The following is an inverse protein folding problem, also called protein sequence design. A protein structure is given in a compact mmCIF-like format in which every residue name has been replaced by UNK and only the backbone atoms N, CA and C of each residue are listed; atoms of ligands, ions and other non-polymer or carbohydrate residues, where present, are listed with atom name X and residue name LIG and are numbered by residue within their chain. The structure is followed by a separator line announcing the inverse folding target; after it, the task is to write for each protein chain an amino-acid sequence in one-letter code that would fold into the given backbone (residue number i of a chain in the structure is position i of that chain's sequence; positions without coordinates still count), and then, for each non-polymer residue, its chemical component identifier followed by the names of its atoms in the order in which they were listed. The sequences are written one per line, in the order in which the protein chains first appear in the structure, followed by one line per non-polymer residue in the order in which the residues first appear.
data_IF_726286160077
#
_entry.id   IF_726286160077
#
_cell.length_a   1.000
_cell.length_b   1.000
_cell.length_c   1.000
_cell.angle_alpha   90.00
_cell.angle_beta   90.00
_cell.angle_gamma   90.00
#
_symmetry.space_group_name_H-M   'P 1'
#
loop_
_entity.id
_entity.type
_entity.pdbx_description
1 polymer ?
#
# COMPACT_ATOMS: atom_id res chain seq x y z
N UNK A 1 -5.39 -1.85 -37.65
CA UNK A 1 -6.78 -0.94 -37.47
C UNK A 1 -5.19 -0.33 -35.96
N UNK A 2 -4.57 0.29 -36.87
CA UNK A 2 -3.38 1.10 -35.95
C UNK A 2 -3.98 2.42 -35.94
N UNK A 3 -4.82 3.11 -34.63
CA UNK A 3 -5.28 3.80 -34.14
C UNK A 3 -4.72 5.16 -33.19
N UNK A 4 -2.92 5.04 -32.72
CA UNK A 4 -2.59 5.10 -32.11
C UNK A 4 -1.61 6.02 -32.31
N UNK A 5 -1.39 6.34 -34.27
CA UNK A 5 -0.22 7.24 -34.24
C UNK A 5 -0.39 8.41 -34.71
N UNK A 6 -0.25 8.82 -33.74
CA UNK A 6 0.22 10.76 -33.01
C UNK A 6 0.72 10.92 -31.77
N UNK A 7 1.37 10.38 -30.78
CA UNK A 7 1.13 10.43 -29.37
C UNK A 7 2.83 11.46 -29.25
N UNK A 8 3.52 11.35 -29.88
CA UNK A 8 4.75 12.19 -29.75
C UNK A 8 5.08 13.71 -30.04
N UNK A 9 3.97 14.38 -31.12
CA UNK A 9 3.89 15.83 -31.71
C UNK A 9 2.97 16.86 -30.89
N UNK A 10 3.27 16.83 -29.41
CA UNK A 10 2.59 18.01 -28.65
C UNK A 10 3.22 18.51 -27.52
N UNK A 11 4.46 18.04 -27.45
CA UNK A 11 5.20 19.33 -26.12
C UNK A 11 5.73 20.23 -26.94
N UNK A 12 4.46 21.16 -27.59
CA UNK A 12 4.97 22.27 -27.48
C UNK A 12 5.85 23.09 -26.86
N UNK A 13 6.67 23.86 -26.65
CA UNK A 13 7.45 24.09 -25.29
C UNK A 13 6.45 25.46 -24.79
N UNK A 14 5.63 24.99 -23.26
CA UNK A 14 4.74 26.27 -23.09
C UNK A 14 3.35 25.40 -22.85
N UNK A 15 2.87 24.47 -23.42
CA UNK A 15 1.70 23.93 -22.44
C UNK A 15 1.76 23.10 -21.68
N UNK A 16 0.87 23.06 -20.22
CA UNK A 16 1.20 22.63 -19.24
C UNK A 16 1.29 21.09 -19.38
N UNK A 17 2.55 20.53 -18.43
CA UNK A 17 2.80 19.15 -18.57
C UNK A 17 1.42 18.05 -18.00
N UNK A 18 -0.02 18.53 -18.38
CA UNK A 18 -0.98 17.74 -18.28
C UNK A 18 -2.01 16.76 -17.29
N UNK A 19 -1.38 15.58 -17.67
CA UNK A 19 -1.78 14.37 -16.87
C UNK A 19 -0.20 14.56 -16.02
N UNK A 20 0.94 14.89 -16.10
CA UNK A 20 2.43 14.60 -15.79
C UNK A 20 2.48 15.20 -14.79
N UNK A 21 1.96 16.69 -14.92
CA UNK A 21 1.83 17.22 -13.96
C UNK A 21 0.96 17.37 -12.43
N UNK A 22 -0.02 16.49 -12.89
CA UNK A 22 -1.27 16.18 -11.96
C UNK A 22 -0.78 15.35 -11.46
N UNK A 23 -0.30 13.78 -11.79
CA UNK A 23 0.71 12.76 -11.44
C UNK A 23 1.37 12.87 -10.41
N UNK A 24 2.08 14.04 -10.77
CA UNK A 24 3.37 14.78 -9.68
C UNK A 24 2.98 15.14 -8.23
N UNK A 25 1.73 16.11 -8.83
CA UNK A 25 1.02 17.02 -7.76
C UNK A 25 0.62 16.07 -6.97
N UNK A 26 -0.01 15.00 -7.16
CA UNK A 26 -0.60 13.86 -6.25
C UNK A 26 0.09 13.15 -5.81
N UNK A 27 1.29 12.42 -6.22
CA UNK A 27 2.04 11.78 -5.62
C UNK A 27 2.59 12.76 -4.40
N UNK A 28 3.16 13.29 -4.72
CA UNK A 28 3.27 14.64 -3.56
C UNK A 28 2.52 14.71 -2.29
N UNK A 29 0.94 14.88 -2.79
CA UNK A 29 -0.22 14.80 -1.80
C UNK A 29 0.31 13.92 -0.79
N UNK A 30 0.18 12.84 -1.57
CA UNK A 30 0.02 11.48 -1.10
C UNK A 30 1.23 11.30 -0.40
N UNK A 31 2.18 10.85 -0.59
CA UNK A 31 3.90 10.94 -0.08
C UNK A 31 3.84 11.90 1.39
N UNK A 32 3.41 12.85 1.51
CA UNK A 32 2.71 13.66 2.33
C UNK A 32 1.80 13.09 3.61
N UNK A 33 0.77 12.70 3.14
CA UNK A 33 -0.51 12.03 3.77
C UNK A 33 0.27 10.68 4.15
N UNK A 34 1.00 9.80 3.62
CA UNK A 34 1.28 8.81 4.24
C UNK A 34 2.79 8.88 5.50
N UNK A 35 3.60 10.31 5.25
CA UNK A 35 4.11 10.75 6.27
C UNK A 35 4.18 11.06 7.45
N UNK A 36 2.89 12.08 7.04
CA UNK A 36 1.70 12.23 8.51
C UNK A 36 1.39 11.03 9.51
N UNK A 37 0.66 9.93 8.72
CA UNK A 37 0.07 8.74 9.07
C UNK A 37 1.61 7.74 9.86
N UNK A 38 2.70 7.84 9.17
CA UNK A 38 3.40 7.29 9.39
C UNK A 38 3.88 8.01 11.13
N UNK A 39 4.21 9.30 10.54
CA UNK A 39 4.73 10.06 12.01
C UNK A 39 3.45 9.95 13.06
N UNK A 40 2.41 9.62 13.20
CA UNK A 40 1.40 9.31 14.05
C UNK A 40 1.50 7.85 14.74
N UNK A 41 1.17 6.98 13.15
CA UNK A 41 1.12 5.47 13.48
C UNK A 41 2.47 4.78 14.37
N UNK A 42 3.31 6.10 14.63
CA UNK A 42 5.27 4.75 15.13
C UNK A 42 4.52 5.35 16.91
N UNK A 43 4.31 6.77 17.47
CA UNK A 43 3.96 6.53 18.75
C UNK A 43 2.74 5.72 19.24
N UNK A 44 1.53 5.58 18.59
CA UNK A 44 0.91 4.89 18.94
C UNK A 44 1.02 3.30 18.95
N UNK A 45 1.91 2.87 17.61
CA UNK A 45 2.88 1.39 17.84
C UNK A 45 3.69 1.03 19.14
N UNK A 46 4.04 2.01 19.53
CA UNK A 46 4.76 1.90 20.72
C UNK A 46 3.86 2.37 22.08
N UNK A 47 3.30 2.81 22.34
CA UNK A 47 2.56 2.82 23.46
C UNK A 47 1.79 1.05 23.08
N UNK A 48 1.04 0.65 21.80
CA UNK A 48 0.43 -0.87 22.10
C UNK A 48 1.41 -1.89 22.37
N UNK A 49 2.87 -1.71 22.09
CA UNK A 49 3.91 -2.54 22.32
C UNK A 49 4.06 -2.73 23.98
N UNK A 50 4.18 -1.61 24.27
CA UNK A 50 4.34 -1.08 25.90
C UNK A 50 2.62 -1.67 26.85
N UNK A 51 1.59 -1.60 26.28
CA UNK A 51 0.67 -2.26 26.90
C UNK A 51 0.73 -3.83 26.58
N UNK A 52 1.33 -4.12 25.39
CA UNK A 52 1.05 -5.57 25.09
C UNK A 52 2.10 -6.09 25.85
N UNK A 53 3.47 -5.67 26.30
CA UNK A 53 4.42 -5.67 27.39
C UNK A 53 4.15 -5.88 28.80
N UNK A 54 3.23 -4.51 29.25
CA UNK A 54 2.77 -5.16 30.53
C UNK A 54 1.44 -6.08 30.72
N UNK A 55 1.11 -6.54 29.66
CA UNK A 55 -0.19 -7.27 30.21
C UNK A 55 0.88 -8.96 30.28
N UNK A 56 1.85 -9.21 29.28
CA UNK A 56 2.52 -10.44 29.80
C UNK A 56 3.10 -10.56 30.64
N UNK A 57 4.07 -9.35 31.24
CA UNK A 57 4.13 -9.35 32.71
C UNK A 57 3.58 -9.46 33.15
N UNK A 58 1.93 -9.30 33.52
CA UNK A 58 1.28 -9.59 34.63
C UNK A 58 0.78 -10.56 34.58
N UNK A 59 0.55 -11.46 33.52
CA UNK A 59 0.33 -12.84 32.90
C UNK A 59 0.92 -13.82 33.67
N UNK A 60 2.41 -13.18 33.34
CA UNK A 60 3.11 -14.40 33.67
C UNK A 60 4.02 -14.12 35.72
N UNK A 61 3.81 -12.99 35.60
CA UNK A 61 3.12 -12.94 37.36
C UNK A 61 2.37 -13.41 37.87
N UNK A 62 1.40 -13.22 37.39
CA UNK A 62 0.28 -14.22 38.49
C UNK A 62 0.51 -15.66 38.21
N UNK A 63 0.55 -16.21 36.75
CA UNK A 63 0.69 -17.67 36.63
C UNK A 63 1.81 -18.11 37.61
N UNK A 64 3.05 -17.52 37.47
CA UNK A 64 4.69 -18.08 37.96
C UNK A 64 4.01 -17.92 39.76
N UNK A 65 3.34 -16.86 40.16
CA UNK A 65 3.06 -17.02 41.49
C UNK A 65 2.32 -17.83 42.07
N UNK A 66 0.91 -17.93 41.23
CA UNK A 66 0.43 -19.42 41.90
C UNK A 66 1.57 -20.49 41.76
N UNK A 67 2.14 -20.95 41.11
CA UNK A 67 2.56 -22.12 41.15
C UNK A 67 4.13 -22.37 41.54
N UNK A 68 5.34 -20.98 42.11
CA UNK A 68 6.20 -20.98 42.59
C UNK A 68 6.15 -20.27 43.81
N UNK A 69 4.89 -19.58 44.60
CA UNK A 69 4.59 -19.34 45.86
C UNK A 69 5.15 -17.79 45.70
N UNK A 70 5.20 -17.20 44.25
CA UNK A 70 5.79 -15.79 44.78
C UNK A 70 6.70 -15.23 45.15
N UNK A 71 8.00 -16.23 45.16
CA UNK A 71 9.02 -16.65 45.49
C UNK A 71 10.64 -16.05 44.08
N UNK A 72 9.73 -15.84 42.82
CA UNK A 72 10.58 -15.61 41.84
C UNK A 72 10.92 -14.01 41.80
N UNK A 73 12.24 -13.83 41.23
CA UNK A 73 12.57 -12.64 41.30
C UNK A 73 12.29 -11.98 40.26
N UNK A 74 11.90 -10.56 40.13
CA UNK A 74 11.27 -9.54 39.23
C UNK A 74 12.05 -10.11 38.15
N UNK A 75 13.09 -9.65 37.98
CA UNK A 75 13.96 -9.63 36.54
C UNK A 75 13.76 -10.47 35.80
N UNK A 76 13.43 -11.93 36.35
CA UNK A 76 12.72 -13.02 35.64
C UNK A 76 11.85 -12.63 34.80
N UNK A 77 10.89 -12.00 35.20
CA UNK A 77 9.25 -11.86 34.82
C UNK A 77 10.02 -10.84 34.06
N UNK A 78 10.65 -10.11 33.68
CA UNK A 78 10.66 -9.10 32.63
C UNK A 78 11.66 -9.68 31.90
N UNK A 79 12.39 -10.69 31.96
CA UNK A 79 13.16 -11.21 30.51
C UNK A 79 12.16 -11.92 30.30
N UNK A 80 11.27 -12.82 30.60
CA UNK A 80 9.88 -13.72 30.29
C UNK A 80 9.05 -12.60 29.50
N UNK A 81 8.46 -11.34 30.20
CA UNK A 81 7.87 -10.77 29.05
C UNK A 81 8.26 -9.89 27.83
N UNK A 82 9.70 -9.79 28.13
CA UNK A 82 10.51 -9.25 26.65
C UNK A 82 10.74 -10.20 25.72
N UNK A 83 11.15 -11.72 26.15
CA UNK A 83 11.57 -12.98 25.23
C UNK A 83 9.57 -13.17 24.40
N UNK A 84 9.00 -12.99 25.10
CA UNK A 84 7.33 -13.01 24.82
C UNK A 84 7.01 -12.20 23.72
N UNK A 85 7.17 -10.86 24.23
CA UNK A 85 7.07 -9.71 22.95
C UNK A 85 7.83 -9.96 22.13
N UNK A 86 9.17 -9.78 22.10
CA UNK A 86 9.80 -10.85 20.87
C UNK A 86 8.97 -12.11 19.99
N UNK A 87 8.95 -13.13 20.66
CA UNK A 87 8.23 -13.98 19.90
C UNK A 87 6.72 -14.09 19.03
N UNK A 88 6.34 -13.12 19.92
CA UNK A 88 4.85 -12.66 19.20
C UNK A 88 5.15 -11.88 18.13
N UNK A 89 6.26 -10.57 18.04
CA UNK A 89 6.85 -10.62 16.45
C UNK A 89 6.91 -11.18 15.65
N UNK A 90 7.78 -11.84 16.46
CA UNK A 90 8.05 -12.87 15.41
C UNK A 90 7.23 -14.52 14.59
N UNK A 91 6.22 -14.74 15.15
CA UNK A 91 5.05 -15.31 15.06
C UNK A 91 4.44 -14.42 14.11
N UNK A 92 3.88 -13.20 14.46
CA UNK A 92 3.46 -12.53 13.27
C UNK A 92 4.36 -11.93 12.21
N UNK A 93 5.38 -12.02 11.91
CA UNK A 93 6.11 -12.00 11.07
C UNK A 93 5.66 -13.11 9.64
N UNK A 94 5.88 -13.84 10.55
CA UNK A 94 5.86 -15.90 10.07
C UNK A 94 4.54 -16.21 9.76
N UNK A 95 3.03 -15.81 10.00
CA UNK A 95 1.74 -15.59 9.67
C UNK A 95 1.54 -14.84 8.57
N UNK A 96 2.29 -13.25 8.65
CA UNK A 96 1.95 -12.67 7.45
C UNK A 96 2.89 -12.70 6.34
N UNK A 97 3.92 -13.64 5.82
CA UNK A 97 4.24 -14.22 5.15
C UNK A 97 3.78 -15.12 3.94
N UNK A 98 2.73 -15.74 5.06
CA UNK A 98 2.16 -16.67 4.34
C UNK A 98 0.44 -16.31 3.87
N UNK A 99 0.42 -15.12 4.22
CA UNK A 99 -0.83 -14.34 3.97
C UNK A 99 -0.90 -13.24 2.56
N UNK A 100 0.35 -12.90 2.45
CA UNK A 100 0.85 -11.79 1.79
C UNK A 100 1.03 -12.64 0.36
N UNK A 101 1.25 -13.97 0.03
CA UNK A 101 1.75 -14.56 -1.23
C UNK A 101 0.81 -13.68 -2.88
N UNK A 102 1.64 -13.14 -3.78
CA UNK A 102 1.20 -12.29 -4.28
C UNK A 102 0.97 -13.09 -5.60
N UNK A 103 -0.88 -12.46 -5.94
CA UNK A 103 -1.14 -12.57 -7.21
C UNK A 103 -0.30 -12.69 -8.20
N UNK A 104 0.21 -14.21 -9.16
CA UNK A 104 0.34 -14.50 -10.14
C UNK A 104 -0.22 -14.13 -11.47
N UNK A 105 -0.41 -13.12 -11.38
CA UNK A 105 -1.36 -12.81 -13.05
C UNK A 105 0.03 -13.69 -14.07
N UNK A 106 -0.19 -14.75 -14.63
CA UNK A 106 0.18 -15.40 -15.96
C UNK A 106 -0.38 -14.79 -16.85
N UNK A 107 0.72 -13.94 -17.87
CA UNK A 107 -0.21 -13.24 -18.99
C UNK A 107 1.06 -14.45 -19.67
N UNK A 108 -0.20 -15.12 -20.26
CA UNK A 108 0.18 -16.08 -21.70
C UNK A 108 0.80 -15.81 -23.14
N UNK A 109 0.61 -14.46 -23.19
CA UNK A 109 0.75 -13.43 -24.37
C UNK A 109 2.16 -13.13 -24.41
N UNK A 110 2.23 -12.91 -22.75
CA UNK A 110 3.53 -11.55 -22.51
C UNK A 110 4.82 -12.56 -21.56
N UNK A 111 4.25 -14.15 -21.43
CA UNK A 111 5.24 -15.15 -20.68
C UNK A 111 5.87 -14.27 -19.35
N UNK A 112 4.93 -12.97 -19.02
CA UNK A 112 5.53 -12.59 -17.15
C UNK A 112 4.40 -12.97 -16.34
N UNK A 113 4.44 -13.10 -14.91
CA UNK A 113 4.36 -13.45 -14.03
C UNK A 113 4.22 -11.81 -13.69
N UNK A 114 3.06 -11.45 -13.32
CA UNK A 114 2.99 -9.86 -12.71
C UNK A 114 2.86 -10.74 -11.04
N UNK A 115 3.32 -9.70 -10.10
CA UNK A 115 2.96 -10.10 -9.03
C UNK A 115 2.13 -8.47 -8.46
N UNK A 116 0.95 -8.51 -8.23
CA UNK A 116 0.02 -7.56 -8.06
C UNK A 116 -0.15 -7.69 -6.15
N UNK A 117 0.42 -6.54 -5.58
CA UNK A 117 -0.12 -6.32 -4.13
C UNK A 117 -1.36 -6.04 -3.97
N UNK A 118 -2.14 -6.78 -3.47
CA UNK A 118 -3.65 -6.70 -3.43
C UNK A 118 -3.70 -5.63 -1.69
N UNK A 119 -3.03 -4.51 -1.87
CA UNK A 119 -3.05 -3.92 -0.64
C UNK A 119 -2.90 -2.31 -1.38
N UNK A 120 -3.85 -2.01 -2.28
CA UNK A 120 -4.05 -0.99 -2.99
C UNK A 120 -4.99 -0.11 -1.80
N UNK A 121 -4.98 0.63 -1.51
CA UNK A 121 -6.18 1.52 -0.66
C UNK A 121 -6.63 0.88 0.65
N UNK A 122 -7.37 0.79 1.47
CA UNK A 122 -8.16 0.07 2.76
C UNK A 122 -7.50 -1.19 2.72
N UNK A 123 -7.01 -1.78 1.76
CA UNK A 123 -6.80 -3.12 2.32
C UNK A 123 -5.31 -3.22 3.56
N UNK A 124 -5.14 -2.59 4.08
CA UNK A 124 -4.47 -2.18 5.29
C UNK A 124 -4.97 -2.89 6.45
N UNK A 125 -6.28 -2.22 6.58
CA UNK A 125 -7.74 -2.83 7.67
C UNK A 125 -7.44 -3.87 7.63
N UNK A 126 -7.49 -5.16 6.68
CA UNK A 126 -7.42 -6.51 6.86
C UNK A 126 -6.64 -7.20 7.52
N UNK A 127 -5.13 -6.13 7.74
CA UNK A 127 -4.13 -6.57 8.90
C UNK A 127 -4.87 -6.71 10.22
N UNK A 128 -6.28 -5.81 10.31
CA UNK A 128 -6.22 -5.43 11.41
C UNK A 128 -7.39 -6.52 12.01
N UNK A 129 -8.14 -7.04 10.88
CA UNK A 129 -9.03 -7.90 11.13
C UNK A 129 -8.45 -9.44 11.27
N UNK A 130 -9.16 -10.14 12.51
CA UNK A 130 -8.53 -11.26 12.87
C UNK A 130 -10.07 -12.21 12.18
N UNK A 131 -9.45 -13.72 11.77
CA UNK A 131 -10.18 -14.31 11.35
C UNK A 131 -11.99 -14.73 11.55
N UNK A 132 -12.77 -14.20 11.25
CA UNK A 132 -14.78 -14.14 11.75
C UNK A 132 -15.24 -15.58 11.95
N UNK A 133 -14.35 -16.85 11.66
CA UNK A 133 -14.42 -18.14 12.44
C UNK A 133 -13.69 -18.69 13.97
N UNK A 134 -13.01 -17.77 14.36
CA UNK A 134 -12.52 -18.00 15.40
C UNK A 134 -13.32 -18.11 16.69
N UNK A 135 -13.04 -18.75 17.88
CA UNK A 135 -13.85 -17.83 18.94
C UNK A 135 -13.96 -16.64 19.72
N UNK A 136 -14.83 -15.91 20.01
CA UNK A 136 -14.51 -14.62 20.11
C UNK A 136 -13.50 -14.21 21.35
N UNK A 137 -13.36 -15.27 22.17
CA UNK A 137 -12.50 -14.82 23.15
C UNK A 137 -10.90 -15.20 22.62
N UNK A 138 -11.02 -16.15 21.49
CA UNK A 138 -9.57 -16.47 21.56
C UNK A 138 -9.14 -15.22 20.22
N UNK A 139 -10.45 -14.52 19.53
CA UNK A 139 -10.20 -13.47 18.99
C UNK A 139 -9.71 -12.17 19.70
N UNK A 140 -10.51 -11.99 20.63
CA UNK A 140 -10.42 -10.85 21.37
C UNK A 140 -8.64 -11.03 22.28
N UNK A 141 -8.08 -12.33 22.68
CA UNK A 141 -6.80 -12.24 23.01
C UNK A 141 -5.61 -12.33 22.05
N UNK A 142 -6.00 -12.55 20.76
CA UNK A 142 -5.30 -12.76 19.35
C UNK A 142 -5.14 -11.19 18.70
N UNK A 143 -6.54 -10.74 19.14
CA UNK A 143 -5.97 -9.04 18.77
C UNK A 143 -5.20 -8.36 19.66
N UNK A 144 -5.07 -8.50 21.13
CA UNK A 144 -5.09 -8.38 21.79
C UNK A 144 -3.41 -8.18 21.83
N UNK A 145 -2.71 -9.86 22.04
CA UNK A 145 -1.90 -9.45 21.73
C UNK A 145 -0.66 -9.46 20.24
N UNK A 146 -1.22 -9.37 19.27
CA UNK A 146 -0.98 -9.23 18.03
C UNK A 146 -1.07 -8.06 17.61
N UNK A 147 -1.94 -6.92 18.19
CA UNK A 147 -2.21 -5.38 17.78
C UNK A 147 -0.70 -4.75 17.62
N UNK A 148 -0.10 -5.02 18.72
CA UNK A 148 1.18 -4.27 18.69
C UNK A 148 2.51 -4.59 17.09
N UNK A 149 2.52 -5.55 17.19
CA UNK A 149 3.01 -6.54 16.22
C UNK A 149 2.42 -5.86 14.37
N UNK A 150 0.88 -5.89 14.85
CA UNK A 150 0.25 -5.55 13.25
C UNK A 150 0.51 -4.37 12.91
N UNK A 151 0.74 -3.17 14.03
CA UNK A 151 1.22 -1.79 13.82
C UNK A 151 2.26 -2.11 13.37
N UNK A 152 3.22 -2.56 14.11
CA UNK A 152 4.98 -2.22 13.36
C UNK A 152 4.95 -2.80 12.00
N UNK A 153 4.00 -3.59 11.70
CA UNK A 153 3.88 -4.04 10.07
C UNK A 153 3.37 -2.98 9.58
N UNK A 154 2.65 -2.77 9.91
CA UNK A 154 1.69 -1.51 8.88
C UNK A 154 2.51 -0.11 8.82
N UNK A 155 3.18 -0.01 9.63
CA UNK A 155 4.50 0.97 10.06
C UNK A 155 5.52 1.05 8.91
N UNK A 156 5.99 -0.14 8.95
CA UNK A 156 6.96 -0.63 7.89
C UNK A 156 6.37 -1.21 6.86
N UNK A 157 5.51 -1.10 6.33
CA UNK A 157 4.71 -1.34 4.86
C UNK A 157 4.44 -0.06 4.31
N UNK A 158 3.87 1.17 4.88
CA UNK A 158 3.86 2.57 4.98
C UNK A 158 5.04 3.04 4.43
N UNK A 159 6.13 3.06 5.45
CA UNK A 159 7.25 3.46 5.41
C UNK A 159 8.11 2.98 3.90
N UNK A 160 7.73 1.34 3.74
CA UNK A 160 8.01 0.94 2.27
C UNK A 160 7.77 1.33 1.31
N UNK A 161 6.07 1.91 1.07
CA UNK A 161 5.52 2.56 0.04
C UNK A 161 5.88 4.22 -0.19
N UNK A 162 6.43 4.66 1.25
CA UNK A 162 6.88 5.99 0.81
C UNK A 162 8.58 6.17 -0.01
N UNK A 163 9.27 5.46 0.33
CA UNK A 163 10.65 4.86 -0.50
C UNK A 163 9.83 4.52 -1.37
N UNK A 164 9.14 3.70 -2.24
CA UNK A 164 8.59 3.47 -3.36
C UNK A 164 7.92 4.22 -4.45
N UNK A 165 7.59 5.42 -3.47
CA UNK A 165 6.97 6.44 -4.32
C UNK A 165 7.69 7.58 -4.46
N UNK A 166 9.21 7.49 -3.92
CA UNK A 166 10.09 8.52 -4.78
C UNK A 166 10.75 7.67 -5.56
N UNK A 167 10.91 6.56 -5.97
CA UNK A 167 11.56 5.89 -6.96
C UNK A 167 10.74 5.87 -8.64
N UNK A 168 9.18 6.21 -8.56
CA UNK A 168 8.55 5.69 -9.05
C UNK A 168 8.51 7.40 -10.77
N UNK A 169 8.59 6.19 -11.55
CA UNK A 169 8.75 7.41 -12.83
C UNK A 169 7.13 7.49 -13.22
N UNK A 170 7.54 8.93 -12.70
CA UNK A 170 6.36 10.21 -13.18
C UNK A 170 6.07 10.07 -14.74
N UNK A 171 7.07 9.99 -15.70
CA UNK A 171 6.96 10.05 -17.09
C UNK A 171 6.27 9.07 -17.57
N UNK A 172 6.36 8.04 -17.44
CA UNK A 172 6.06 6.40 -18.00
C UNK A 172 4.70 6.34 -16.93
N UNK A 173 4.39 6.30 -15.84
CA UNK A 173 3.21 6.41 -15.22
C UNK A 173 2.15 7.86 -15.59
N UNK A 174 2.44 9.02 -16.40
CA UNK A 174 1.79 9.84 -16.45
C UNK A 174 0.94 9.48 -18.04
N UNK A 175 2.00 8.86 -19.06
CA UNK A 175 1.46 8.42 -20.23
C UNK A 175 0.53 6.87 -19.79
N UNK A 176 0.77 5.96 -19.19
CA UNK A 176 -0.46 5.03 -18.95
C UNK A 176 -1.17 5.18 -18.76
N UNK A 177 -1.32 6.21 -17.56
CA UNK A 177 -2.69 7.26 -17.05
C UNK A 177 -3.88 7.49 -17.90
N UNK A 178 -2.53 8.55 -19.03
CA UNK A 178 -2.92 9.13 -19.90
C UNK A 178 -4.18 8.09 -20.83
N UNK A 179 -3.38 6.92 -20.88
CA UNK A 179 -3.76 5.67 -21.95
C UNK A 179 -5.18 5.34 -21.31
N UNK A 180 -4.89 5.04 -19.86
CA UNK A 180 -5.67 4.45 -19.27
C UNK A 180 -7.36 5.98 -18.92
N UNK A 181 -7.16 7.41 -19.11
CA UNK A 181 -8.17 7.88 -18.87
C UNK A 181 -9.07 7.89 -20.76
N UNK A 182 -7.92 7.62 -21.88
CA UNK A 182 -8.53 7.97 -22.70
C UNK A 182 -9.43 6.53 -23.00
N UNK A 183 -9.04 5.45 -22.55
CA UNK A 183 -9.71 4.19 -22.77
C UNK A 183 -10.90 3.94 -21.96
N UNK A 184 -11.71 4.76 -21.57
CA UNK A 184 -12.68 4.77 -20.47
C UNK A 184 -12.49 4.17 -19.24
N UNK A 185 -10.99 4.32 -18.81
CA UNK A 185 -10.73 3.95 -17.56
C UNK A 185 -10.14 2.04 -17.61
N UNK A 186 -10.44 1.42 -18.72
CA UNK A 186 -9.89 0.01 -18.88
C UNK A 186 -8.72 -0.26 -19.42
N UNK A 187 -8.04 -0.82 -19.21
CA UNK A 187 -6.82 -1.34 -21.06
C UNK A 187 -6.54 -2.72 -20.40
N UNK A 188 -6.38 -3.34 -21.45
CA UNK A 188 -5.80 -4.88 -21.34
C UNK A 188 -4.29 -4.83 -20.86
N UNK A 189 -3.70 -5.98 -19.82
CA UNK A 189 -2.18 -5.39 -19.18
C UNK A 189 -1.84 -5.52 -20.49
N UNK A 190 -2.00 -6.74 -21.35
CA UNK A 190 -0.92 -7.30 -22.58
C UNK A 190 -0.86 -5.72 -23.45
N UNK A 191 -1.96 -5.11 -23.63
CA UNK A 191 -1.81 -3.95 -24.52
C UNK A 191 -0.95 -2.95 -23.90
N UNK A 192 -0.77 -2.81 -22.47
CA UNK A 192 -0.18 -1.89 -21.68
C UNK A 192 1.04 -2.15 -21.35
N UNK A 193 1.59 -3.53 -21.44
CA UNK A 193 2.98 -3.73 -21.76
C UNK A 193 3.55 -3.35 -22.96
N UNK A 194 2.82 -3.75 -24.14
CA UNK A 194 3.36 -3.49 -25.24
C UNK A 194 3.52 -1.90 -25.74
N UNK A 195 2.64 -1.23 -25.25
CA UNK A 195 3.15 0.33 -25.40
C UNK A 195 4.08 0.49 -24.62
N UNK A 196 4.73 0.13 -24.02
CA UNK A 196 5.79 0.19 -23.09
C UNK A 196 7.03 -0.62 -23.21
N UNK A 197 7.10 -1.48 -24.01
CA UNK A 197 7.96 -2.48 -24.31
C UNK A 197 10.11 -1.98 -24.02
N UNK A 198 10.02 -0.46 -24.09
CA UNK A 198 11.21 -0.38 -23.10
C UNK A 198 11.48 0.19 -21.68
N UNK A 199 10.83 -0.69 -21.14
CA UNK A 199 10.25 -0.23 -19.54
C UNK A 199 10.15 -1.62 -19.08
N UNK A 200 10.45 -2.28 -18.17
CA UNK A 200 10.39 -3.56 -17.04
C UNK A 200 9.13 -3.48 -17.06
N UNK A 201 8.50 -4.56 -17.46
CA UNK A 201 7.17 -4.88 -17.23
C UNK A 201 6.25 -4.98 -15.86
N UNK A 202 7.35 -5.32 -14.80
CA UNK A 202 7.37 -5.90 -13.43
C UNK A 202 6.91 -3.89 -12.89
N UNK A 203 8.40 -3.49 -13.31
CA UNK A 203 8.38 -2.49 -12.52
C UNK A 203 7.46 -1.16 -13.06
N UNK A 204 7.11 -1.12 -14.44
CA UNK A 204 5.62 -0.80 -14.73
C UNK A 204 4.65 -1.10 -13.72
N UNK A 205 4.46 -2.12 -13.61
CA UNK A 205 3.45 -2.59 -12.79
C UNK A 205 3.26 -2.16 -11.37
N UNK A 206 4.33 -2.46 -10.63
CA UNK A 206 4.93 -1.82 -9.05
C UNK A 206 4.48 -0.36 -9.78
N UNK A 207 5.01 0.61 -10.24
CA UNK A 207 5.19 1.79 -10.15
C UNK A 207 3.40 2.50 -10.21
N UNK A 208 2.43 1.61 -11.28
CA UNK A 208 1.47 1.90 -11.65
C UNK A 208 0.41 1.74 -10.16
N UNK A 209 0.46 0.30 -9.67
CA UNK A 209 -0.08 0.03 -8.12
C UNK A 209 0.18 0.92 -7.02
N UNK A 210 1.73 1.64 -6.94
CA UNK A 210 1.84 2.54 -6.17
C UNK A 210 0.88 3.64 -6.05
N UNK A 211 0.56 4.24 -7.52
CA UNK A 211 -0.51 5.30 -7.87
C UNK A 211 -2.05 5.07 -7.44
N UNK A 212 -2.56 5.53 -6.24
CA UNK A 212 -3.81 5.57 -5.69
C UNK A 212 -4.81 4.99 -6.70
N UNK A 213 -6.13 4.57 -6.93
CA UNK A 213 -7.31 4.49 -7.47
C UNK A 213 -6.37 3.40 -8.93
N UNK A 214 -5.54 3.37 -9.19
CA UNK A 214 -5.15 1.69 -9.91
C UNK A 214 -5.45 0.65 -9.77
N UNK A 215 -6.17 0.06 -10.25
CA UNK A 215 -7.09 -1.20 -9.78
C UNK A 215 -6.51 -2.50 -10.64
N UNK A 216 -6.21 -3.27 -10.58
CA UNK A 216 -5.96 -4.64 -11.38
C UNK A 216 -6.81 -5.46 -11.57
N UNK A 217 -7.54 -5.67 -12.68
CA UNK A 217 -8.51 -6.65 -12.95
C UNK A 217 -8.02 -7.99 -13.26
N UNK A 218 -8.36 -8.97 -12.59
CA UNK A 218 -8.03 -10.61 -12.59
C UNK A 218 -8.93 -11.16 -13.31
N UNK A 219 -9.78 -10.66 -14.01
CA UNK A 219 -10.58 -11.33 -14.75
C UNK A 219 -10.05 -11.62 -16.51
N UNK A 220 -9.74 -12.76 -17.07
CA UNK A 220 -9.63 -13.24 -18.23
C UNK A 220 -10.29 -12.10 -19.18
N UNK A 221 -9.45 -11.66 -20.24
CA UNK A 221 -7.84 -11.04 -19.81
C UNK A 221 -7.23 -10.16 -18.94
N UNK A 222 -6.41 -10.14 -18.16
CA UNK A 222 -6.04 -9.53 -17.10
C UNK A 222 -5.91 -7.77 -17.10
N UNK A 223 -6.79 -6.81 -16.96
CA UNK A 223 -6.89 -5.86 -17.22
C UNK A 223 -6.35 -4.79 -16.10
N UNK A 224 -6.31 -3.21 -16.50
CA UNK A 224 -5.60 -2.54 -15.36
C UNK A 224 -7.07 -1.41 -15.35
N UNK A 225 -7.42 -1.02 -14.46
CA UNK A 225 -8.50 0.03 -14.30
C UNK A 225 -7.97 1.16 -13.62
N UNK A 226 -8.90 2.65 -13.92
CA UNK A 226 -8.78 3.28 -13.08
C UNK A 226 -9.82 4.00 -12.09
N UNK A 227 -9.97 3.96 -11.14
CA UNK A 227 -10.99 4.49 -10.31
C UNK A 227 -11.85 5.44 -10.68
N UNK A 228 -13.05 5.45 -10.73
CA UNK A 228 -13.97 6.75 -10.77
C UNK A 228 -13.60 7.68 -10.46
N UNK A 229 -13.15 7.64 -8.85
CA UNK A 229 -12.81 9.09 -8.43
C UNK A 229 -11.47 9.69 -8.68
N UNK A 230 -10.55 8.66 -9.44
CA UNK A 230 -9.28 9.43 -10.33
C UNK A 230 -9.71 10.11 -10.98
N UNK A 231 -10.85 9.76 -11.95
CA UNK A 231 -11.00 10.41 -13.21
C UNK A 231 -11.59 11.60 -13.24
N UNK A 232 -12.50 11.64 -11.84
CA UNK A 232 -13.64 12.78 -11.40
C UNK A 232 -12.27 14.12 -10.55
N UNK A 233 -11.29 13.41 -9.81
CA UNK A 233 -9.96 14.35 -9.43
C UNK A 233 -9.27 14.51 -10.45
N UNK A 234 -9.16 14.01 -11.57
CA UNK A 234 -8.51 14.70 -12.82
C UNK A 234 -9.15 15.79 -13.22
N UNK A 235 -10.42 15.12 -13.61
CA UNK A 235 -11.22 16.51 -14.63
C UNK A 235 -11.21 18.06 -13.42
N UNK A 236 -11.54 17.67 -12.20
CA UNK A 236 -11.65 18.98 -10.93
C UNK A 236 -10.14 19.69 -11.42
N UNK A 237 -9.01 19.29 -10.88
CA UNK A 237 -7.85 19.73 -11.18
C UNK A 237 -7.38 20.62 -11.99
N UNK A 238 -8.24 19.66 -13.60
CA UNK A 238 -7.75 20.34 -14.81
C UNK A 238 -8.91 21.55 -15.41
N UNK A 239 -9.62 21.67 -14.84
CA UNK A 239 -10.53 22.29 -15.00
C UNK A 239 -10.13 24.23 -13.71
N UNK A 240 -10.05 23.72 -12.51
CA UNK A 240 -9.14 24.70 -11.48
C UNK A 240 -7.98 25.19 -12.51
N UNK A 241 -7.37 24.56 -12.87
CA UNK A 241 -5.74 25.31 -14.32
C UNK A 241 -6.39 25.99 -15.15
N UNK A 242 -7.55 25.59 -15.85
CA UNK A 242 -8.02 26.49 -16.69
C UNK A 242 -8.53 27.67 -16.66
N UNK A 243 -9.59 28.04 -15.36
CA UNK A 243 -9.60 29.31 -14.62
C UNK A 243 -8.49 30.40 -14.20
N UNK A 244 -7.54 29.35 -13.77
CA UNK A 244 -6.88 30.05 -13.36
C UNK A 244 -5.78 31.01 -14.17
N UNK A 245 -5.43 30.07 -15.51
CA UNK A 245 -4.91 30.57 -16.71
C UNK A 245 -5.95 31.82 -17.66
N UNK A 246 -6.81 32.02 -17.65
CA UNK A 246 -7.68 32.93 -17.79
C UNK A 246 -7.69 34.30 -16.95
N UNK A 247 -7.23 34.32 -15.76
CA UNK A 247 -7.19 35.29 -14.78
C UNK A 247 -5.83 35.96 -14.89
N UNK A 248 -5.19 35.40 -15.56
CA UNK A 248 -3.77 36.17 -15.99
C UNK A 248 -3.11 36.73 -17.09
N UNK A 249 -4.51 36.81 -17.68
CA UNK A 249 -4.41 37.49 -19.38
C UNK A 249 -5.00 38.52 -18.96
N UNK A 250 -5.55 39.12 -18.01
CA UNK A 250 -6.04 40.63 -18.12
C UNK A 250 -5.47 41.47 -17.04
#
# INVERSE_FOLDING_TARGET
MSKFASFDTDLAPGKPDGVRAWVRERLRKDLITYLVVAAVLLPVAMVAAGITYAVIFAVSYFLLAVWLGFSIPLYVLHIIASVGLVALFWLNKRVEQAAWAPVRIRNEVVNTTVRVSQMTGAGWLLLLQSPRDMNPVLRGASNLFLFAPRLFDLFGAIIGRVWNMRTIDVASCGRAVTLLLNARGKVNLAELVNEFQQHDPQKLVDDLAAVDGVVFLVTDPPGVTLSPLVADEYKAWRDAKRGQTTSTTD
#
